data_IF_407882735817
#
_entry.id   IF_407882735817
#
_cell.length_a   1.000
_cell.length_b   1.000
_cell.length_c   1.000
_cell.angle_alpha   90.00
_cell.angle_beta   90.00
_cell.angle_gamma   90.00
#
_symmetry.space_group_name_H-M   'P 1'
#
loop_
_entity.id
_entity.type
_entity.pdbx_description
1 polymer ?
#
# COMPACT_ATOMS: atom_id res chain seq x y z
N UNK A 1 12.19 9.09 -27.50
CA UNK A 1 10.76 8.28 -26.60
C UNK A 1 9.60 7.97 -27.16
N UNK A 2 9.06 6.67 -27.94
CA UNK A 2 7.74 7.14 -28.49
C UNK A 2 6.44 6.58 -26.93
N UNK A 3 5.50 7.66 -27.20
CA UNK A 3 3.94 6.85 -26.28
C UNK A 3 3.78 5.50 -26.61
N UNK A 4 3.04 4.68 -25.56
CA UNK A 4 2.50 3.29 -26.02
C UNK A 4 1.21 3.97 -26.04
N UNK A 5 0.34 4.15 -27.03
CA UNK A 5 -1.09 4.56 -27.08
C UNK A 5 -1.89 4.16 -26.39
N UNK A 6 -2.02 2.91 -26.61
CA UNK A 6 -3.39 1.78 -26.73
C UNK A 6 -3.87 1.88 -24.99
N UNK A 7 -4.83 1.88 -24.88
CA UNK A 7 -5.75 1.95 -23.82
C UNK A 7 -5.57 0.12 -23.64
N UNK A 8 -5.31 -0.20 -21.98
CA UNK A 8 -5.64 -1.16 -21.69
C UNK A 8 -6.96 -1.88 -21.36
N UNK A 9 -6.89 -3.06 -21.06
CA UNK A 9 -8.23 -4.10 -20.92
C UNK A 9 -8.24 -3.19 -19.22
N UNK A 10 -9.15 -3.71 -18.15
CA UNK A 10 -9.40 -3.59 -17.07
C UNK A 10 -8.50 -4.86 -16.46
N UNK A 11 -8.27 -4.86 -15.33
CA UNK A 11 -6.97 -5.78 -14.50
C UNK A 11 -5.67 -5.54 -14.56
N UNK A 12 -5.40 -4.31 -14.59
CA UNK A 12 -4.39 -3.83 -14.58
C UNK A 12 -3.58 -4.19 -13.26
N UNK A 13 -2.17 -4.80 -13.39
CA UNK A 13 -1.38 -5.47 -12.47
C UNK A 13 -0.21 -4.12 -12.03
N UNK A 14 -0.15 -3.84 -10.93
CA UNK A 14 1.24 -2.74 -10.46
C UNK A 14 1.99 -3.26 -9.63
N UNK A 15 2.93 -3.58 -9.47
CA UNK A 15 3.93 -4.01 -8.66
C UNK A 15 5.07 -3.45 -8.29
N UNK A 16 4.82 -2.66 -7.01
CA UNK A 16 6.31 -2.36 -6.14
C UNK A 16 7.25 -3.53 -5.50
N UNK A 17 8.60 -3.04 -6.05
CA UNK A 17 9.78 -3.97 -5.62
C UNK A 17 10.74 -3.34 -4.60
N UNK A 18 10.94 -3.24 -3.65
CA UNK A 18 11.84 -2.60 -2.65
C UNK A 18 12.84 -3.55 -2.79
N UNK A 19 13.86 -3.00 -2.03
CA UNK A 19 15.26 -4.22 -2.09
C UNK A 19 15.63 -3.68 -0.44
N UNK A 20 15.19 -4.39 0.79
CA UNK A 20 15.46 -4.55 2.13
C UNK A 20 16.70 -5.61 2.23
N UNK A 21 17.79 -5.01 3.49
CA UNK A 21 18.48 -5.65 4.33
C UNK A 21 18.19 -6.02 5.80
N UNK A 22 17.49 -6.91 6.45
CA UNK A 22 16.89 -7.51 7.41
C UNK A 22 17.82 -7.60 8.27
N UNK A 23 18.76 -7.47 9.43
CA UNK A 23 19.35 -7.23 10.07
C UNK A 23 19.01 -8.07 12.05
N UNK A 24 19.06 -9.43 12.30
CA UNK A 24 18.77 -9.69 13.43
C UNK A 24 19.25 -10.13 14.48
N UNK A 25 19.07 -9.75 15.94
CA UNK A 25 18.98 -10.07 17.21
C UNK A 25 18.35 -11.09 17.78
N UNK A 26 18.84 -11.97 18.95
CA UNK A 26 17.85 -12.55 20.10
C UNK A 26 16.78 -11.87 20.66
N UNK A 27 17.21 -10.38 20.73
CA UNK A 27 15.59 -9.38 20.91
C UNK A 27 15.43 -7.99 20.26
N UNK A 28 16.06 -8.07 19.08
CA UNK A 28 15.85 -6.57 17.80
C UNK A 28 16.37 -6.77 16.47
N UNK A 29 15.95 -5.87 16.07
CA UNK A 29 16.36 -5.89 14.29
C UNK A 29 16.19 -4.19 13.95
N UNK A 30 16.69 -4.53 13.14
CA UNK A 30 17.19 -3.45 11.94
C UNK A 30 17.04 -3.34 10.62
N UNK A 31 16.81 -2.84 9.72
CA UNK A 31 16.69 -2.85 8.58
C UNK A 31 17.22 -1.69 7.70
N UNK A 32 17.66 -2.13 6.54
CA UNK A 32 18.48 -1.21 5.88
C UNK A 32 17.85 -1.05 3.86
N UNK A 33 16.85 -0.32 3.78
CA UNK A 33 16.66 0.11 2.14
C UNK A 33 17.97 0.50 1.16
N UNK A 34 18.24 -0.60 0.70
CA UNK A 34 19.22 -0.57 -0.52
C UNK A 34 19.18 -0.39 -1.67
N UNK A 35 18.12 0.22 -1.69
CA UNK A 35 17.68 1.33 -3.23
C UNK A 35 16.37 1.42 -3.21
N UNK A 36 16.19 2.38 -3.94
CA UNK A 36 14.45 3.10 -4.50
C UNK A 36 13.68 1.78 -4.80
N UNK A 37 12.69 2.14 -4.62
CA UNK A 37 11.14 1.06 -5.63
C UNK A 37 11.78 1.08 -6.56
N UNK A 38 11.11 0.02 -7.31
CA UNK A 38 10.99 -0.32 -8.57
C UNK A 38 9.11 -0.63 -8.82
N UNK A 39 9.15 0.85 -9.70
CA UNK A 39 7.54 0.27 -9.93
C UNK A 39 7.40 -0.48 -11.29
N UNK A 40 6.64 -1.76 -11.51
CA UNK A 40 6.22 -2.13 -12.32
C UNK A 40 5.00 -2.22 -13.26
N UNK A 41 3.95 -2.38 -14.26
CA UNK A 41 2.91 -2.45 -14.94
C UNK A 41 3.15 -3.33 -15.67
N UNK A 42 1.80 -4.36 -15.63
CA UNK A 42 1.32 -5.50 -16.30
C UNK A 42 -0.33 -4.98 -17.26
N UNK A 43 -0.06 -4.53 -18.01
CA UNK A 43 -0.99 -4.43 -19.05
C UNK A 43 -1.15 -5.02 -19.74
N UNK A 44 -2.92 -5.32 -20.45
CA UNK A 44 -3.52 -6.34 -21.28
C UNK A 44 -4.08 -5.40 -22.27
N UNK A 45 -4.01 -5.68 -22.97
CA UNK A 45 -4.64 -4.72 -24.47
C UNK A 45 -5.30 -5.92 -25.34
N UNK A 46 -6.49 -5.65 -26.20
CA UNK A 46 -7.81 -5.90 -26.94
C UNK A 46 -6.98 -5.31 -28.25
N UNK A 47 -6.75 -6.28 -29.29
CA UNK A 47 -6.66 -5.62 -30.41
C UNK A 47 -7.61 -6.34 -31.69
N UNK A 48 -7.81 -5.70 -32.48
CA UNK A 48 -8.15 -6.12 -34.08
C UNK A 48 -6.83 -6.38 -34.63
N UNK A 49 -6.49 -6.89 -35.97
CA UNK A 49 -5.87 -7.29 -36.52
C UNK A 49 -4.91 -6.21 -37.13
N UNK A 50 -5.45 -4.86 -37.43
CA UNK A 50 -4.97 -3.62 -38.19
C UNK A 50 -4.02 -2.58 -36.72
N UNK A 51 -4.56 -2.62 -35.45
CA UNK A 51 -4.08 -2.40 -34.20
C UNK A 51 -2.93 -3.45 -33.80
N UNK A 52 -3.15 -4.75 -33.76
CA UNK A 52 -2.21 -5.85 -33.80
C UNK A 52 -0.84 -5.21 -34.45
N UNK A 53 -0.78 -5.15 -35.56
CA UNK A 53 0.12 -4.75 -36.55
C UNK A 53 0.98 -3.34 -36.74
N UNK A 54 -0.08 -2.22 -36.35
CA UNK A 54 0.31 -1.38 -35.53
C UNK A 54 1.12 -1.11 -34.43
N UNK A 55 0.39 -1.85 -33.24
CA UNK A 55 1.15 -2.02 -32.18
C UNK A 55 2.64 -2.67 -32.40
N UNK A 56 2.92 -3.82 -33.11
CA UNK A 56 3.95 -4.82 -33.40
C UNK A 56 5.05 -3.65 -34.52
N UNK A 57 4.47 -3.06 -35.57
CA UNK A 57 5.38 -1.91 -35.93
C UNK A 57 6.42 -1.15 -35.22
N UNK A 58 5.14 -0.35 -33.98
CA UNK A 58 5.30 0.50 -33.01
C UNK A 58 6.52 -0.12 -31.87
N UNK A 59 6.54 -1.36 -31.25
CA UNK A 59 7.32 -2.09 -30.73
C UNK A 59 9.15 -2.60 -31.44
N UNK A 60 8.33 -2.41 -32.95
CA UNK A 60 9.62 -3.40 -33.48
C UNK A 60 10.52 -1.63 -33.96
N UNK A 61 10.16 -1.08 -33.79
CA UNK A 61 11.00 0.79 -34.08
C UNK A 61 11.78 1.41 -32.67
N UNK A 62 11.38 0.04 -31.55
CA UNK A 62 11.65 1.05 -30.23
C UNK A 62 11.96 -0.77 -29.67
N UNK A 63 12.49 -1.84 -29.46
CA UNK A 63 12.40 -2.84 -28.99
C UNK A 63 12.92 -2.55 -27.20
N UNK A 64 14.29 -1.62 -27.21
CA UNK A 64 15.08 -1.72 -25.93
C UNK A 64 14.72 -0.47 -25.59
N UNK A 65 14.53 0.39 -26.22
CA UNK A 65 14.72 1.80 -26.05
C UNK A 65 13.06 2.06 -24.88
N UNK A 66 13.41 3.31 -24.54
CA UNK A 66 12.87 3.79 -23.52
C UNK A 66 11.06 4.14 -24.35
N UNK A 67 9.96 3.97 -23.65
CA UNK A 67 8.71 4.50 -23.55
C UNK A 67 8.09 4.97 -22.71
N UNK A 68 7.59 5.95 -23.07
CA UNK A 68 6.51 6.75 -22.21
C UNK A 68 4.99 6.27 -22.27
N UNK A 69 4.82 5.53 -20.93
CA UNK A 69 3.87 4.77 -20.54
C UNK A 69 2.48 5.15 -19.77
N UNK A 70 1.69 5.41 -20.06
CA UNK A 70 0.32 6.11 -19.25
C UNK A 70 0.01 5.06 -18.04
N UNK A 71 -0.16 6.18 -17.03
CA UNK A 71 -0.32 5.45 -15.99
C UNK A 71 -1.98 5.48 -15.21
N UNK A 72 -2.65 4.23 -15.88
CA UNK A 72 -3.94 3.92 -16.56
C UNK A 72 -4.84 4.04 -15.51
N UNK A 73 -4.37 3.69 -14.16
CA UNK A 73 -5.08 3.11 -12.88
C UNK A 73 -5.06 4.72 -12.26
N UNK A 74 -4.64 5.70 -12.46
CA UNK A 74 -4.34 7.31 -12.05
C UNK A 74 -5.14 8.47 -13.12
N UNK A 75 -5.62 7.89 -14.06
CA UNK A 75 -6.35 8.69 -15.36
C UNK A 75 -7.85 9.17 -14.85
N UNK A 76 -7.74 10.83 -14.99
CA UNK A 76 -9.43 11.49 -15.05
C UNK A 76 -9.79 11.48 -16.45
N UNK A 77 -11.23 10.99 -16.38
CA UNK A 77 -11.38 11.54 -17.62
C UNK A 77 -12.17 13.06 -17.75
N UNK A 78 -11.73 13.66 -18.55
CA UNK A 78 -12.66 15.07 -18.93
C UNK A 78 -12.81 15.26 -20.17
N UNK A 79 -14.66 15.95 -19.85
CA UNK A 79 -15.40 16.14 -21.06
C UNK A 79 -14.54 17.03 -21.84
N UNK A 80 -14.08 18.11 -22.32
CA UNK A 80 -13.75 19.16 -22.83
C UNK A 80 -12.85 19.68 -22.44
N UNK A 81 -11.51 19.90 -23.71
CA UNK A 81 -10.53 20.49 -23.11
C UNK A 81 -10.16 21.34 -24.65
N UNK A 82 -10.36 22.84 -24.80
CA UNK A 82 -10.22 23.27 -25.80
C UNK A 82 -8.85 23.72 -26.17
N UNK A 83 -8.43 24.70 -27.58
CA UNK A 83 -7.36 24.60 -28.10
C UNK A 83 -6.92 25.45 -26.99
N UNK A 84 -6.91 26.87 -26.64
CA UNK A 84 -6.46 27.89 -25.83
C UNK A 84 -5.85 27.35 -24.15
N UNK A 85 -6.81 26.22 -23.60
CA UNK A 85 -6.81 25.49 -22.03
C UNK A 85 -4.87 25.79 -22.00
N UNK A 86 -4.50 25.99 -20.79
CA UNK A 86 -3.41 25.99 -20.17
C UNK A 86 -3.46 25.43 -18.86
N UNK A 87 -4.64 25.17 -18.83
CA UNK A 87 -4.91 24.61 -16.96
C UNK A 87 -5.92 23.48 -17.13
N UNK A 88 -5.53 22.10 -17.01
CA UNK A 88 -6.67 21.27 -16.77
C UNK A 88 -7.30 19.94 -15.35
N UNK A 89 -8.12 20.55 -15.64
CA UNK A 89 -8.88 19.47 -14.14
C UNK A 89 -9.20 18.56 -14.40
N UNK A 90 -7.97 17.91 -13.26
CA UNK A 90 -7.89 16.84 -13.21
C UNK A 90 -7.66 16.30 -11.66
N UNK A 91 -8.01 14.81 -11.57
CA UNK A 91 -7.65 14.75 -9.57
C UNK A 91 -6.08 14.36 -9.59
N UNK A 92 -5.63 15.39 -8.80
CA UNK A 92 -4.14 15.17 -8.27
C UNK A 92 -3.58 14.24 -7.34
N UNK A 93 -4.88 13.67 -6.84
CA UNK A 93 -4.73 12.01 -6.62
C UNK A 93 -4.36 11.05 -7.15
N UNK A 94 -2.78 11.55 -8.09
CA UNK A 94 -2.13 10.91 -8.96
C UNK A 94 -0.42 10.99 -8.93
N UNK A 95 0.08 10.38 -9.52
CA UNK A 95 2.02 11.08 -9.97
C UNK A 95 1.48 12.18 -10.75
N UNK A 96 1.22 12.96 -10.88
CA UNK A 96 1.79 14.14 -11.83
C UNK A 96 2.57 15.01 -10.77
N UNK A 97 3.73 15.23 -11.79
CA UNK A 97 4.84 15.82 -11.25
C UNK A 97 5.40 17.04 -12.05
N UNK A 98 5.90 18.26 -11.14
CA UNK A 98 6.45 19.75 -11.42
C UNK A 98 7.57 19.51 -12.70
N UNK A 99 7.45 19.99 -13.83
CA UNK A 99 7.91 19.11 -14.96
C UNK A 99 8.02 17.99 -15.98
N UNK A 100 7.52 17.18 -15.21
CA UNK A 100 6.95 16.25 -15.45
C UNK A 100 6.23 16.03 -16.52
N UNK A 101 5.64 14.79 -17.46
CA UNK A 101 4.88 14.76 -18.62
C UNK A 101 3.76 14.23 -17.92
N UNK A 102 2.34 14.36 -19.09
CA UNK A 102 1.04 13.57 -19.18
C UNK A 102 0.79 13.33 -20.42
N UNK A 103 -0.67 12.70 -20.46
CA UNK A 103 -1.05 12.44 -22.21
C UNK A 103 -2.53 12.34 -21.95
N UNK A 104 -2.69 13.48 -23.00
CA UNK A 104 -4.36 13.46 -23.15
C UNK A 104 -4.44 12.01 -24.02
N UNK A 105 -5.35 11.45 -24.06
CA UNK A 105 -6.04 10.24 -25.12
C UNK A 105 -7.24 10.61 -25.33
N UNK A 106 -7.68 10.76 -26.09
CA UNK A 106 -8.46 10.54 -27.16
C UNK A 106 -9.32 9.61 -28.21
N UNK A 107 -10.46 9.44 -28.65
CA UNK A 107 -10.89 8.18 -29.69
C UNK A 107 -10.12 7.23 -29.19
N UNK A 108 -9.79 6.28 -30.90
CA UNK A 108 -9.49 4.88 -30.00
C UNK A 108 -8.45 5.06 -29.97
N UNK A 109 -7.23 5.54 -30.34
CA UNK A 109 -5.95 5.10 -29.97
C UNK A 109 -5.22 6.36 -30.78
N UNK A 110 -6.01 7.96 -29.92
CA UNK A 110 -5.09 9.38 -30.36
C UNK A 110 -4.60 9.89 -29.18
N UNK A 111 -2.89 10.21 -29.12
CA UNK A 111 -2.56 10.44 -28.29
C UNK A 111 -1.91 11.85 -27.91
N UNK A 112 -1.89 12.74 -27.08
CA UNK A 112 -1.05 14.28 -27.19
C UNK A 112 -0.42 14.36 -26.00
N UNK A 113 0.87 14.58 -25.90
CA UNK A 113 1.45 14.54 -25.35
C UNK A 113 1.51 15.86 -24.43
N UNK A 114 1.45 16.17 -23.09
CA UNK A 114 1.57 17.90 -22.73
C UNK A 114 2.51 17.50 -21.30
N UNK A 115 3.26 18.71 -20.92
CA UNK A 115 4.41 18.65 -19.76
C UNK A 115 3.39 19.56 -18.81
N UNK A 116 4.09 19.36 -17.49
CA UNK A 116 2.81 19.80 -16.48
C UNK A 116 4.17 20.94 -15.17
N UNK A 117 3.95 21.94 -15.39
CA UNK A 117 4.70 22.80 -15.13
C UNK A 117 4.33 23.53 -13.42
N UNK A 118 3.17 23.17 -13.28
CA UNK A 118 2.32 23.37 -11.76
C UNK A 118 1.45 21.67 -11.21
N UNK A 119 0.82 22.02 -10.03
CA UNK A 119 0.10 20.29 -9.74
C UNK A 119 -0.59 21.62 -8.79
N UNK A 120 -1.65 21.83 -8.90
CA UNK A 120 -2.22 22.03 -8.12
C UNK A 120 -3.34 21.36 -6.92
N UNK A 121 -4.53 21.80 -6.81
CA UNK A 121 -5.32 20.86 -5.68
C UNK A 121 -5.97 20.14 -6.59
N UNK A 122 -6.74 20.05 -7.37
CA UNK A 122 -7.60 19.97 -8.25
C UNK A 122 -7.45 19.80 -9.90
N UNK A 123 -6.14 20.45 -10.67
CA UNK A 123 -5.72 20.75 -11.80
C UNK A 123 -4.38 20.66 -11.60
N UNK A 124 -3.93 20.71 -13.25
CA UNK A 124 -2.64 20.80 -13.62
C UNK A 124 -2.43 21.92 -14.26
N UNK A 125 -1.50 22.80 -14.53
CA UNK A 125 -1.12 23.75 -15.00
C UNK A 125 -0.05 23.24 -16.26
N UNK A 126 -0.31 23.76 -17.51
CA UNK A 126 0.67 23.26 -18.91
C UNK A 126 1.80 23.96 -18.97
N UNK A 127 2.87 23.72 -19.53
CA UNK A 127 3.96 24.31 -20.72
C UNK A 127 3.24 25.22 -21.37
N UNK A 128 2.23 24.81 -22.41
CA UNK A 128 2.06 25.35 -23.21
C UNK A 128 0.16 25.42 -23.27
N UNK A 129 -0.19 25.70 -24.92
CA UNK A 129 -1.76 25.58 -25.20
C UNK A 129 -1.97 24.31 -25.44
N UNK A 130 -3.11 23.53 -24.99
CA UNK A 130 -3.53 22.02 -25.40
C UNK A 130 -3.56 22.03 -27.05
N UNK A 131 -3.63 23.32 -28.18
CA UNK A 131 -3.44 23.22 -29.26
C UNK A 131 -4.33 22.79 -30.14
N UNK A 132 -5.73 22.02 -29.73
CA UNK A 132 -6.53 20.95 -30.12
C UNK A 132 -7.90 21.11 -29.13
N UNK A 133 -9.10 21.17 -29.82
CA UNK A 133 -10.22 21.00 -29.16
C UNK A 133 -10.53 19.74 -29.30
N UNK A 134 -10.40 19.15 -27.85
CA UNK A 134 -10.60 17.89 -27.72
C UNK A 134 -12.06 17.25 -26.87
N UNK A 135 -12.90 16.93 -27.32
CA UNK A 135 -14.24 16.17 -26.22
C UNK A 135 -13.77 14.87 -25.91
N UNK A 136 -14.16 14.49 -24.57
CA UNK A 136 -14.71 12.98 -24.02
C UNK A 136 -12.60 12.48 -24.32
N UNK A 137 -12.01 12.89 -23.25
CA UNK A 137 -10.78 12.10 -23.02
C UNK A 137 -10.61 12.01 -21.70
N UNK A 138 -9.04 11.11 -22.06
CA UNK A 138 -8.82 10.92 -20.68
C UNK A 138 -7.40 11.78 -20.28
N UNK A 139 -6.85 12.08 -19.07
CA UNK A 139 -5.52 12.77 -18.91
C UNK A 139 -5.44 11.53 -17.55
N UNK A 140 -3.70 11.37 -18.40
CA UNK A 140 -3.08 10.06 -17.33
C UNK A 140 -1.85 10.83 -16.98
N UNK A 141 -0.69 10.79 -15.76
CA UNK A 141 0.57 10.60 -15.53
C UNK A 141 1.20 10.05 -16.95
N UNK A 142 2.57 10.11 -17.19
CA UNK A 142 3.51 9.49 -18.43
C UNK A 142 4.31 9.06 -17.40
N UNK A 143 5.04 7.57 -17.37
CA UNK A 143 6.34 7.15 -16.87
C UNK A 143 7.27 6.59 -18.06
N UNK A 144 8.30 7.65 -17.33
CA UNK A 144 9.49 6.56 -18.72
C UNK A 144 9.74 5.11 -18.41
N UNK A 145 9.16 4.17 -19.45
CA UNK A 145 9.66 2.89 -18.82
C UNK A 145 10.12 2.10 -20.39
N UNK A 146 10.73 0.99 -19.72
CA UNK A 146 11.23 0.15 -20.38
C UNK A 146 10.43 -1.49 -20.99
N UNK A 147 10.19 -1.83 -22.08
CA UNK A 147 9.57 -3.09 -21.79
C UNK A 147 10.44 -4.12 -21.44
N UNK A 148 9.74 -4.80 -20.19
CA UNK A 148 10.54 -5.99 -19.71
C UNK A 148 10.70 -7.36 -20.58
N UNK A 149 9.04 -7.34 -20.43
CA UNK A 149 8.43 -9.12 -21.16
C UNK A 149 8.41 -8.97 -22.96
N UNK A 150 8.63 -8.00 -23.54
CA UNK A 150 8.36 -7.73 -25.01
C UNK A 150 7.04 -7.75 -25.55
N UNK A 151 5.99 -7.79 -26.32
CA UNK A 151 4.47 -8.63 -26.89
C UNK A 151 4.37 -9.81 -26.20
N UNK A 152 3.70 -10.47 -25.60
CA UNK A 152 3.01 -11.51 -25.36
C UNK A 152 1.85 -11.58 -26.07
N UNK A 153 1.61 -12.15 -26.97
CA UNK A 153 0.68 -12.56 -28.03
C UNK A 153 -0.39 -13.73 -27.76
N UNK A 154 -1.42 -13.47 -27.55
CA UNK A 154 -2.45 -14.60 -27.46
C UNK A 154 -3.50 -14.71 -28.39
N UNK A 155 -3.47 -15.29 -29.80
CA UNK A 155 -4.18 -15.06 -30.79
C UNK A 155 -6.05 -15.31 -30.30
N UNK A 156 -6.96 -14.87 -30.41
CA UNK A 156 -8.10 -15.81 -30.34
C UNK A 156 -8.68 -15.90 -30.99
N UNK A 157 -10.27 -16.65 -31.22
CA UNK A 157 -10.98 -16.89 -31.97
C UNK A 157 -11.57 -15.32 -32.94
N UNK A 158 -11.94 -15.37 -34.09
CA UNK A 158 -12.60 -13.95 -34.12
C UNK A 158 -11.79 -12.96 -35.08
N UNK A 159 -10.38 -12.74 -34.99
CA UNK A 159 -9.33 -11.90 -35.09
C UNK A 159 -9.20 -11.04 -34.34
N UNK A 160 -9.74 -11.62 -33.08
CA UNK A 160 -8.94 -11.02 -31.92
C UNK A 160 -7.59 -11.21 -31.53
N UNK A 161 -7.04 -10.31 -30.95
CA UNK A 161 -5.73 -10.72 -30.19
C UNK A 161 -5.42 -9.80 -28.91
N UNK A 162 -5.70 -10.85 -28.06
CA UNK A 162 -4.91 -10.12 -26.66
C UNK A 162 -3.21 -10.30 -26.59
N UNK A 163 -3.08 -8.95 -26.24
CA UNK A 163 -1.40 -9.15 -26.35
C UNK A 163 -1.22 -8.45 -24.39
N UNK A 164 -0.08 -9.10 -23.89
CA UNK A 164 0.14 -8.58 -23.03
C UNK A 164 1.97 -7.85 -22.36
N UNK A 165 1.99 -6.62 -22.04
CA UNK A 165 3.13 -6.33 -21.71
C UNK A 165 3.40 -5.69 -20.64
N UNK A 166 4.76 -6.24 -19.91
CA UNK A 166 5.30 -5.96 -18.60
C UNK A 166 6.12 -4.36 -18.85
N UNK A 167 5.59 -3.50 -18.41
CA UNK A 167 6.77 -2.13 -18.39
C UNK A 167 7.62 -2.19 -17.20
N UNK A 168 8.70 -1.90 -16.66
CA UNK A 168 9.53 -1.26 -15.40
C UNK A 168 10.02 0.00 -15.73
N UNK A 169 9.46 0.94 -15.12
CA UNK A 169 9.46 2.39 -14.70
C UNK A 169 11.33 2.77 -14.42
N UNK A 170 11.45 3.63 -15.22
CA UNK A 170 12.83 3.93 -14.92
C UNK A 170 13.19 5.39 -13.91
N UNK A 171 11.95 5.79 -14.14
CA UNK A 171 11.52 7.01 -13.49
C UNK A 171 10.67 7.16 -11.87
N UNK A 172 11.75 6.02 -11.65
CA UNK A 172 11.01 5.95 -10.10
C UNK A 172 11.29 6.97 -9.26
N UNK A 173 10.39 7.24 -8.29
CA UNK A 173 10.45 8.63 -7.14
C UNK A 173 10.00 7.71 -5.73
N UNK A 174 10.87 8.28 -4.85
CA UNK A 174 10.68 7.97 -3.25
C UNK A 174 9.58 9.35 -2.65
N UNK A 175 8.34 8.65 -2.25
CA UNK A 175 7.40 9.46 -1.90
C UNK A 175 7.55 9.42 -0.26
N UNK A 176 8.21 10.18 0.15
CA UNK A 176 8.43 10.12 1.86
C UNK A 176 7.26 10.31 3.04
N UNK A 177 5.89 10.97 2.67
CA UNK A 177 5.16 11.11 3.37
C UNK A 177 4.10 10.36 3.96
N UNK A 178 3.74 10.03 5.13
CA UNK A 178 3.03 9.27 5.51
C UNK A 178 1.53 9.85 5.64
N UNK A 179 0.22 9.30 5.44
CA UNK A 179 -1.10 9.67 5.19
C UNK A 179 -1.24 9.11 6.95
N UNK A 180 -0.92 8.80 7.60
CA UNK A 180 -1.95 7.92 9.23
C UNK A 180 -1.03 8.44 10.06
N UNK A 181 -2.06 8.51 11.16
CA UNK A 181 -1.67 9.14 12.73
C UNK A 181 -0.44 8.48 12.94
N UNK A 182 -0.01 8.86 14.12
CA UNK A 182 1.64 7.97 14.57
C UNK A 182 1.48 8.04 16.16
N UNK A 183 2.10 6.61 16.40
CA UNK A 183 2.40 6.55 17.90
C UNK A 183 3.49 6.07 18.41
N UNK A 184 4.04 7.22 19.33
CA UNK A 184 5.27 6.69 19.09
C UNK A 184 6.35 6.55 18.38
N UNK A 185 5.78 7.75 17.37
CA UNK A 185 6.78 7.81 15.98
C UNK A 185 6.32 6.61 15.03
N UNK A 186 6.10 5.70 15.14
CA UNK A 186 5.54 4.44 14.07
C UNK A 186 3.83 4.56 13.61
N UNK A 187 3.71 5.18 12.28
CA UNK A 187 2.47 4.81 11.67
C UNK A 187 1.21 3.83 12.31
N UNK A 188 0.08 4.40 12.53
CA UNK A 188 -1.19 3.43 13.13
C UNK A 188 -1.67 3.25 11.82
N UNK A 189 -1.74 1.80 11.55
CA UNK A 189 -2.98 1.46 10.27
C UNK A 189 -4.60 1.39 11.22
N UNK A 190 -5.10 3.19 10.64
CA UNK A 190 -6.37 3.24 11.31
C UNK A 190 -7.27 2.40 10.25
N UNK A 191 -7.36 1.90 8.96
CA UNK A 191 -8.13 1.54 8.12
C UNK A 191 -8.44 0.24 8.41
N UNK A 192 -9.08 -0.35 9.34
CA UNK A 192 -9.98 -1.68 9.25
C UNK A 192 -9.30 -2.27 8.16
N UNK A 193 -9.10 -3.60 8.26
CA UNK A 193 -8.60 -4.61 7.33
C UNK A 193 -10.10 -5.18 6.41
N UNK A 194 -9.77 -5.19 5.30
CA UNK A 194 -11.45 -6.03 4.60
C UNK A 194 -11.18 -7.35 4.85
N UNK A 195 -11.84 -7.76 5.75
CA UNK A 195 -11.96 -9.44 5.32
C UNK A 195 -12.69 -10.11 4.96
N UNK A 196 -12.47 -9.62 3.43
CA UNK A 196 -13.33 -10.55 2.20
C UNK A 196 -13.02 -12.22 2.22
N UNK A 197 -12.01 -12.25 2.59
CA UNK A 197 -11.58 -13.77 2.76
C UNK A 197 -11.12 -13.57 4.65
N UNK A 198 -10.76 -14.95 5.30
CA UNK A 198 -10.18 -15.40 6.10
C UNK A 198 -8.91 -14.52 6.14
N UNK A 199 -8.31 -14.10 6.96
CA UNK A 199 -6.92 -14.06 7.03
C UNK A 199 -6.24 -14.67 8.13
N UNK A 200 -5.73 -15.14 8.29
CA UNK A 200 -4.97 -17.10 8.31
C UNK A 200 -3.41 -15.87 9.42
N UNK A 201 -3.88 -15.59 10.65
CA UNK A 201 -2.16 -15.32 11.13
C UNK A 201 -1.74 -16.59 11.83
N UNK A 202 -0.80 -16.88 12.53
CA UNK A 202 0.22 -17.53 13.42
C UNK A 202 1.56 -16.69 14.03
N UNK A 203 1.26 -17.22 15.41
CA UNK A 203 1.92 -17.03 16.10
C UNK A 203 2.62 -17.69 16.78
N UNK A 204 4.14 -18.19 16.69
CA UNK A 204 4.96 -19.14 16.63
C UNK A 204 6.58 -18.46 17.98
N UNK A 205 7.04 -19.14 18.43
CA UNK A 205 8.33 -18.75 19.23
C UNK A 205 9.58 -19.44 18.62
N UNK A 206 10.39 -18.70 18.04
CA UNK A 206 11.44 -19.10 16.75
C UNK A 206 12.28 -20.06 17.52
N UNK A 207 12.17 -21.42 17.70
CA UNK A 207 13.00 -22.33 18.30
C UNK A 207 13.60 -23.54 17.66
N UNK A 208 14.75 -24.11 17.86
CA UNK A 208 15.40 -24.80 16.96
C UNK A 208 15.60 -26.14 18.26
N UNK A 209 15.00 -26.91 17.33
CA UNK A 209 15.05 -28.46 18.25
C UNK A 209 16.72 -29.35 18.03
N UNK A 210 17.40 -29.39 19.21
CA UNK A 210 18.20 -30.28 19.22
C UNK A 210 18.25 -31.65 19.85
N UNK A 211 17.80 -32.41 19.19
CA UNK A 211 18.10 -34.06 19.17
C UNK A 211 19.59 -34.58 18.61
N UNK A 212 20.08 -35.52 19.81
CA UNK A 212 21.23 -36.32 20.23
C UNK A 212 20.92 -37.33 19.68
N UNK A 213 20.07 -38.01 19.72
CA UNK A 213 19.33 -39.52 19.71
C UNK A 213 19.58 -40.18 20.70
N UNK A 214 20.29 -39.62 21.48
CA UNK A 214 20.50 -40.61 22.86
C UNK A 214 20.37 -39.58 24.38
N UNK A 215 20.21 -38.93 24.03
CA UNK A 215 19.32 -38.37 25.13
C UNK A 215 18.32 -36.97 25.30
N UNK A 216 17.84 -36.29 26.19
CA UNK A 216 16.58 -35.52 26.08
C UNK A 216 16.69 -34.32 24.83
N UNK A 217 15.62 -34.53 24.20
CA UNK A 217 15.30 -33.34 23.32
C UNK A 217 15.75 -32.06 23.42
N UNK A 218 16.90 -31.22 23.77
CA UNK A 218 16.60 -29.75 23.92
C UNK A 218 15.98 -28.96 23.00
N UNK A 219 15.09 -28.09 24.15
CA UNK A 219 14.57 -27.25 22.55
C UNK A 219 15.40 -25.47 23.10
N UNK A 220 16.04 -25.11 21.88
CA UNK A 220 16.33 -23.75 22.22
C UNK A 220 16.04 -22.77 20.85
N UNK A 221 15.79 -21.41 22.29
CA UNK A 221 14.66 -20.34 21.49
C UNK A 221 15.89 -19.77 20.60
N UNK A 222 16.00 -19.99 19.11
CA UNK A 222 17.12 -18.72 18.17
C UNK A 222 16.32 -17.25 18.60
N UNK A 223 15.26 -16.88 19.27
CA UNK A 223 15.24 -16.16 19.71
C UNK A 223 13.89 -15.31 21.02
N UNK A 224 14.00 -14.30 21.69
CA UNK A 224 13.50 -14.28 23.30
C UNK A 224 12.10 -13.56 23.05
N UNK A 225 11.95 -13.20 21.49
CA UNK A 225 10.24 -12.42 20.74
C UNK A 225 9.83 -13.38 20.59
N UNK A 226 8.21 -13.78 20.78
CA UNK A 226 7.24 -14.03 20.31
C UNK A 226 7.23 -13.14 18.77
N UNK A 227 6.81 -13.88 17.57
CA UNK A 227 5.81 -13.57 16.36
C UNK A 227 5.21 -13.88 15.79
N UNK A 228 3.77 -12.87 15.96
CA UNK A 228 2.80 -12.97 15.13
C UNK A 228 3.34 -12.53 13.31
N UNK A 229 2.86 -13.70 12.35
CA UNK A 229 2.65 -13.43 11.31
C UNK A 229 1.00 -13.06 11.16
N UNK A 230 0.72 -11.91 10.58
CA UNK A 230 -0.64 -11.35 10.08
C UNK A 230 -0.61 -11.07 8.65
N UNK A 231 -2.00 -10.75 8.48
CA UNK A 231 -2.05 -10.68 6.89
C UNK A 231 -3.45 -8.90 7.03
N UNK A 232 -2.83 -8.26 5.87
CA UNK A 232 -3.90 -7.06 5.63
C UNK A 232 -4.16 -7.48 4.22
N UNK A 233 -5.90 -6.74 4.52
CA UNK A 233 -6.06 -6.39 2.73
C UNK A 233 -7.07 -5.27 2.56
N UNK A 234 -6.44 -4.22 1.48
CA UNK A 234 -7.17 -3.32 0.79
C UNK A 234 -7.80 -3.49 0.13
N UNK A 235 -8.91 -2.52 0.18
CA UNK A 235 -10.07 -2.14 -1.46
C UNK A 235 -9.80 -1.03 -1.58
N UNK A 236 -9.03 -0.26 -1.93
CA UNK A 236 -9.18 1.10 -2.55
C UNK A 236 -10.08 1.46 -3.55
N UNK A 237 -11.56 2.13 -2.93
CA UNK A 237 -12.30 2.70 -4.88
C UNK A 237 -12.23 3.79 -4.91
N UNK A 238 -11.76 5.10 -4.29
CA UNK A 238 -11.67 6.13 -4.78
C UNK A 238 -10.18 6.84 -5.48
N UNK A 239 -9.63 7.65 -6.27
CA UNK A 239 -8.73 7.42 -6.59
C UNK A 239 -7.52 8.34 -5.48
N UNK A 240 -8.09 8.60 -4.21
CA UNK A 240 -7.93 9.46 -3.19
C UNK A 240 -7.54 8.72 -1.92
N UNK A 241 -8.04 7.31 -2.24
CA UNK A 241 -7.91 6.21 -1.14
C UNK A 241 -6.98 5.57 -1.88
N UNK A 242 -6.58 5.19 -3.13
CA UNK A 242 -5.77 4.49 -4.40
C UNK A 242 -3.94 5.50 -3.75
N UNK A 243 -4.41 6.65 -4.26
CA UNK A 243 -3.14 7.42 -4.17
C UNK A 243 -2.67 7.52 -2.49
N UNK A 244 -3.39 7.26 -1.33
CA UNK A 244 -3.05 7.34 0.18
C UNK A 244 -2.44 6.37 0.24
N UNK A 245 -2.88 4.57 -0.25
CA UNK A 245 -2.41 3.86 -0.43
C UNK A 245 -1.38 3.97 -0.46
N UNK A 246 -1.09 4.38 -1.91
CA UNK A 246 0.34 4.30 -2.58
C UNK A 246 1.37 4.72 -1.73
N UNK A 247 1.07 5.93 -1.41
CA UNK A 247 2.00 6.80 -0.44
C UNK A 247 2.62 6.70 0.46
N UNK A 248 1.50 5.61 1.62
CA UNK A 248 2.07 4.84 2.42
C UNK A 248 2.83 3.70 2.52
N UNK A 249 2.37 3.14 1.01
CA UNK A 249 3.40 1.96 0.76
C UNK A 249 5.08 2.08 0.26
N UNK A 250 5.19 3.50 -0.40
CA UNK A 250 6.05 3.88 -0.72
C UNK A 250 6.94 4.29 0.80
N UNK A 251 5.78 5.23 1.80
CA UNK A 251 6.82 5.56 3.24
C UNK A 251 6.95 4.39 3.91
N UNK A 252 6.95 2.94 4.00
CA UNK A 252 7.13 2.02 4.59
C UNK A 252 8.48 1.60 3.82
N UNK A 253 8.64 1.41 2.59
CA UNK A 253 10.16 1.37 1.68
C UNK A 253 10.06 -0.07 2.24
N UNK A 254 9.26 -0.91 1.85
CA UNK A 254 9.48 -2.58 1.72
C UNK A 254 9.29 -2.93 3.48
N UNK A 255 10.38 -3.86 3.91
CA UNK A 255 11.01 -4.24 5.36
C UNK A 255 11.48 -3.39 5.88
N UNK A 256 11.44 -2.12 5.49
CA UNK A 256 12.45 -1.35 6.41
C UNK A 256 11.62 -0.31 7.93
N UNK A 257 10.34 -0.22 7.29
CA UNK A 257 9.68 0.73 8.41
C UNK A 257 8.97 -0.46 9.71
N UNK A 258 8.39 -0.32 10.32
CA UNK A 258 7.61 -0.45 11.73
C UNK A 258 6.11 0.29 11.40
N UNK A 259 5.46 -0.31 11.69
CA UNK A 259 3.74 0.64 11.83
C UNK A 259 3.09 -0.58 13.14
N UNK A 260 2.25 0.18 13.82
CA UNK A 260 1.37 -0.55 14.63
C UNK A 260 0.18 -0.99 13.92
N UNK A 261 -0.57 -2.31 14.25
CA UNK A 261 -1.42 -3.20 13.45
C UNK A 261 -2.02 -2.97 14.62
N UNK A 262 -3.60 -2.62 14.40
CA UNK A 262 -4.93 -2.85 16.03
C UNK A 262 -4.93 -4.02 15.49
N UNK A 263 -5.36 -5.07 16.48
CA UNK A 263 -6.36 -6.17 16.07
C UNK A 263 -7.29 -5.83 15.40
N UNK A 264 -8.17 -4.68 16.23
CA UNK A 264 -9.54 -4.12 15.88
C UNK A 264 -10.76 -5.33 16.29
N UNK A 265 -10.05 -6.16 17.65
CA UNK A 265 -10.90 -7.32 18.16
C UNK A 265 -10.97 -5.99 19.87
N UNK A 266 -11.97 -6.61 20.20
CA UNK A 266 -12.54 -6.54 21.52
C UNK A 266 -11.41 -7.45 22.58
N UNK A 267 -10.30 -7.35 22.34
CA UNK A 267 -9.33 -8.12 22.86
C UNK A 267 -8.84 -7.78 24.78
N UNK A 268 -9.54 -6.42 25.11
CA UNK A 268 -9.61 -6.32 26.83
C UNK A 268 -11.00 -5.62 27.05
N UNK A 269 -11.79 -6.43 27.40
CA UNK A 269 -13.48 -5.97 27.98
C UNK A 269 -13.08 -5.34 28.99
N UNK A 270 -13.61 -3.58 28.93
CA UNK A 270 -13.86 -2.96 30.33
C UNK A 270 -14.96 -3.51 31.04
N UNK A 271 -14.53 -3.16 32.54
CA UNK A 271 -15.51 -3.99 33.36
C UNK A 271 -16.43 -2.52 34.09
N UNK A 272 -16.03 -1.12 33.71
CA UNK A 272 -16.57 -0.12 33.81
C UNK A 272 -16.31 0.78 33.08
N UNK A 273 -16.44 2.43 33.32
CA UNK A 273 -16.54 3.84 32.45
C UNK A 273 -15.08 3.91 33.02
N UNK A 274 -14.37 4.47 32.14
CA UNK A 274 -12.72 5.26 32.99
C UNK A 274 -13.10 6.81 32.14
N UNK A 275 -12.60 7.75 33.40
CA UNK A 275 -12.49 8.73 33.33
C UNK A 275 -11.42 9.12 32.53
N UNK A 276 -11.10 10.23 32.16
CA UNK A 276 -10.26 11.07 31.30
C UNK A 276 -8.64 11.14 31.73
N UNK A 277 -8.89 11.01 33.43
CA UNK A 277 -7.77 11.40 34.48
C UNK A 277 -7.39 10.39 34.81
N UNK A 278 -8.34 9.33 34.49
CA UNK A 278 -8.11 7.92 35.27
C UNK A 278 -6.25 7.01 34.02
N UNK A 279 -5.40 6.91 35.10
CA UNK A 279 -4.01 6.35 34.88
C UNK A 279 -4.60 4.89 34.78
N UNK A 280 -5.74 4.39 35.44
CA UNK A 280 -5.90 2.57 34.75
C UNK A 280 -7.23 2.56 34.10
N UNK A 281 -6.92 0.98 33.47
CA UNK A 281 -8.53 0.69 33.04
C UNK A 281 -8.50 -0.53 33.93
N UNK A 282 -9.36 -0.99 34.24
CA UNK A 282 -10.32 -2.15 34.57
C UNK A 282 -10.41 -3.16 33.87
N UNK A 283 -10.38 -4.78 33.06
CA UNK A 283 -10.47 -5.14 32.13
C UNK A 283 -10.91 -6.79 32.67
N UNK A 284 -11.67 -7.66 32.19
CA UNK A 284 -11.48 -9.03 32.79
C UNK A 284 -10.33 -9.66 32.10
N UNK A 285 -9.81 -10.91 33.12
CA UNK A 285 -8.44 -11.43 33.29
C UNK A 285 -8.57 -12.09 31.48
N UNK A 286 -7.53 -12.10 31.04
CA UNK A 286 -7.34 -12.92 29.58
C UNK A 286 -5.70 -13.56 29.75
N UNK A 287 -4.67 -13.55 30.80
CA UNK A 287 -4.01 -14.26 30.87
C UNK A 287 -3.61 -14.05 32.48
N UNK A 288 -3.11 -15.51 32.38
CA UNK A 288 -2.54 -16.27 33.83
C UNK A 288 -2.27 -15.08 34.73
N UNK A 289 -1.36 -14.75 33.91
CA UNK A 289 -0.03 -13.78 34.69
C UNK A 289 0.07 -12.15 34.56
N UNK A 290 -0.14 -11.45 35.00
CA UNK A 290 -0.22 -10.18 35.05
C UNK A 290 0.81 -9.24 34.28
N UNK A 291 2.07 -9.85 34.85
CA UNK A 291 2.73 -9.03 34.10
C UNK A 291 2.97 -9.42 32.76
N UNK A 292 2.23 -10.23 32.18
CA UNK A 292 2.32 -10.70 30.84
C UNK A 292 1.83 -9.46 29.90
N UNK A 293 1.33 -8.05 30.79
CA UNK A 293 0.46 -7.12 29.81
C UNK A 293 1.61 -6.53 29.90
N UNK A 294 2.52 -6.07 30.71
CA UNK A 294 3.77 -5.04 30.75
C UNK A 294 4.12 -5.13 29.31
N UNK A 295 4.54 -3.77 29.12
CA UNK A 295 5.12 -3.46 27.37
C UNK A 295 4.08 -4.17 26.11
N UNK A 296 3.03 -4.20 26.56
CA UNK A 296 2.09 -4.11 25.17
C UNK A 296 1.47 -3.37 25.02
N UNK A 297 0.83 -2.70 23.90
CA UNK A 297 0.15 -1.67 23.59
C UNK A 297 -1.04 -1.62 23.28
N UNK A 298 -1.71 -1.22 23.79
CA UNK A 298 -3.63 -1.10 23.14
C UNK A 298 -3.85 0.38 22.50
N UNK A 299 -4.97 -0.09 21.49
CA UNK A 299 -6.02 0.83 21.46
C UNK A 299 -7.20 0.72 21.92
N UNK A 300 -7.68 2.05 22.16
CA UNK A 300 -9.17 2.15 22.99
C UNK A 300 -9.71 3.28 21.56
N UNK A 301 -10.78 2.33 21.47
CA UNK A 301 -11.75 3.14 20.06
C UNK A 301 -12.46 3.68 20.53
N UNK A 302 -12.16 5.00 19.75
CA UNK A 302 -12.88 6.39 20.11
C UNK A 302 -12.80 7.33 19.04
N UNK A 303 -13.29 8.71 18.94
CA UNK A 303 -12.81 9.96 18.15
C UNK A 303 -12.69 10.72 18.69
N UNK A 304 -11.13 10.97 18.95
CA UNK A 304 -9.85 10.38 17.75
C UNK A 304 -10.13 8.84 18.99
N UNK A 305 -9.13 7.86 18.21
CA UNK A 305 -8.86 6.76 18.83
C UNK A 305 -7.10 6.93 19.71
N UNK A 306 -7.59 6.28 20.66
CA UNK A 306 -6.42 6.44 22.04
C UNK A 306 -5.48 5.30 21.69
N UNK A 307 -4.28 5.53 21.65
CA UNK A 307 -3.09 4.80 22.00
C UNK A 307 -2.40 4.75 23.29
N UNK A 308 -1.88 3.42 24.32
CA UNK A 308 -1.57 3.52 25.03
C UNK A 308 -0.42 2.25 25.38
N UNK A 309 0.45 2.21 25.84
CA UNK A 309 1.09 1.08 26.72
C UNK A 309 1.39 0.62 28.17
N UNK A 310 1.21 -0.28 28.64
CA UNK A 310 0.42 -0.62 30.09
C UNK A 310 1.92 -0.69 30.51
N UNK A 311 2.22 0.08 31.65
CA UNK A 311 3.11 0.49 32.48
C UNK A 311 3.48 -0.73 33.84
N UNK A 312 2.24 -1.05 33.98
CA UNK A 312 2.40 -1.88 34.63
C UNK A 312 0.82 -2.69 35.50
N UNK A 313 0.56 -4.16 35.55
CA UNK A 313 -1.00 -4.64 35.92
C UNK A 313 -0.47 -5.39 37.27
N UNK A 314 -2.09 -5.28 37.69
CA UNK A 314 -2.09 -6.00 39.27
C UNK A 314 -3.38 -6.37 39.06
N UNK A 315 -3.41 -7.90 39.88
CA UNK A 315 -4.59 -8.49 40.07
C UNK A 315 -5.60 -7.42 40.97
N UNK A 316 -7.08 -7.42 40.55
CA UNK A 316 -8.13 -6.67 41.40
C UNK A 316 -9.07 -7.39 41.35
N UNK A 317 -9.37 -7.95 42.63
CA UNK A 317 -10.34 -9.24 42.57
C UNK A 317 -10.15 -9.84 41.88
N UNK A 318 -11.22 -10.17 40.90
CA UNK A 318 -11.44 -10.93 40.21
C UNK A 318 -11.14 -10.47 38.48
N UNK A 319 -11.17 -9.14 38.64
CA UNK A 319 -10.30 -8.48 36.66
C UNK A 319 -9.05 -8.37 37.61
N UNK A 320 -8.06 -7.55 36.46
CA UNK A 320 -6.94 -7.26 36.27
C UNK A 320 -6.96 -5.97 36.23
N UNK A 321 -6.08 -5.19 36.74
CA UNK A 321 -6.25 -3.80 36.52
C UNK A 321 -4.65 -2.96 36.03
N UNK A 322 -5.01 -2.15 34.57
CA UNK A 322 -4.09 -2.40 34.00
C UNK A 322 -3.43 -0.50 33.80
N UNK A 323 -2.05 -0.38 34.08
CA UNK A 323 -1.95 0.68 34.64
C UNK A 323 -1.44 1.82 33.36
N UNK A 324 -1.86 2.86 32.90
CA UNK A 324 -1.42 3.38 31.53
C UNK A 324 -1.62 5.22 32.21
N UNK A 325 -0.68 5.77 30.82
CA UNK A 325 -0.68 7.46 30.87
C UNK A 325 -2.03 7.80 30.88
N UNK A 326 -2.84 8.75 31.61
CA UNK A 326 -4.19 9.36 31.57
C UNK A 326 -4.71 9.20 29.94
N UNK A 327 -5.79 9.01 29.82
CA UNK A 327 -6.63 8.65 28.45
C UNK A 327 -7.03 10.06 27.88
N UNK A 328 -7.52 10.50 28.91
CA UNK A 328 -7.61 12.34 28.39
C UNK A 328 -9.38 12.18 27.59
N UNK A 329 -9.72 11.49 27.48
CA UNK A 329 -11.17 11.47 27.31
C UNK A 329 -11.91 10.19 28.45
N UNK A 330 -13.08 10.89 28.73
CA UNK A 330 -13.98 10.24 29.28
C UNK A 330 -14.52 8.90 28.25
N UNK A 331 -14.69 7.75 28.62
CA UNK A 331 -14.93 6.27 27.85
C UNK A 331 -15.95 5.88 28.93
N UNK A 332 -17.16 5.76 28.57
CA UNK A 332 -18.06 5.25 29.22
C UNK A 332 -18.17 3.50 28.67
N UNK A 333 -18.18 3.68 27.47
CA UNK A 333 -17.75 2.03 27.32
C UNK A 333 -17.07 2.53 25.61
N UNK A 334 -16.12 1.10 25.45
CA UNK A 334 -15.42 1.17 24.35
C UNK A 334 -14.31 -0.01 24.34
N UNK A 335 -14.13 -0.34 22.93
CA UNK A 335 -13.55 -1.44 22.86
C UNK A 335 -12.30 -1.26 22.71
N UNK A 336 -11.55 -2.18 23.34
CA UNK A 336 -10.10 -2.15 23.75
C UNK A 336 -9.31 -3.50 23.00
N UNK A 337 -8.62 -2.67 21.65
CA UNK A 337 -7.64 -3.83 21.10
C UNK A 337 -6.15 -4.01 21.67
N UNK A 338 -5.25 -5.42 21.28
CA UNK A 338 -4.12 -4.84 21.28
C UNK A 338 -3.61 -4.33 19.96
N UNK A 339 -2.77 -3.28 20.30
CA UNK A 339 -1.42 -2.71 19.29
C UNK A 339 -0.53 -3.67 18.33
N UNK A 340 -0.35 -4.21 18.01
CA UNK A 340 0.97 -5.03 17.27
C UNK A 340 2.37 -4.16 16.61
N UNK A 341 3.28 -4.22 16.87
CA UNK A 341 4.43 -3.61 16.57
C UNK A 341 4.76 -4.48 14.98
N UNK A 342 4.64 -4.32 13.73
CA UNK A 342 4.25 -4.95 12.58
C UNK A 342 4.78 -4.87 11.80
N UNK A 343 5.63 -5.32 10.91
CA UNK A 343 6.81 -4.52 9.23
C UNK A 343 5.78 -5.64 8.19
N UNK A 344 6.16 -5.37 6.61
CA UNK A 344 5.48 -5.98 6.03
C UNK A 344 6.98 -7.11 6.03
N UNK A 345 6.63 -8.54 5.81
CA UNK A 345 7.07 -9.94 5.54
C UNK A 345 8.14 -10.07 4.13
N UNK A 346 7.63 -8.87 3.22
CA UNK A 346 8.03 -9.26 1.59
C UNK A 346 8.57 -7.64 0.86
N UNK A 347 9.37 -7.57 0.40
CA UNK A 347 9.98 -6.26 -0.05
C UNK A 347 9.25 -6.41 -1.24
N UNK A 348 8.52 -6.56 -1.87
CA UNK A 348 7.35 -6.79 -2.86
C UNK A 348 5.67 -6.75 -2.85
N UNK A 349 5.22 -5.61 -3.55
CA UNK A 349 3.52 -5.66 -3.01
C UNK A 349 2.83 -5.65 -4.40
N UNK A 350 1.88 -6.30 -4.94
CA UNK A 350 0.90 -6.14 -6.18
C UNK A 350 -0.51 -5.49 -5.58
N UNK A 351 -0.68 -4.48 -6.48
CA UNK A 351 -1.53 -3.72 -6.36
C UNK A 351 -2.38 -4.04 -7.66
N UNK A 352 -3.71 -4.57 -7.58
CA UNK A 352 -4.50 -5.24 -8.49
C UNK A 352 -5.78 -3.74 -8.74
N UNK A 353 -5.40 -3.35 -10.02
CA UNK A 353 -6.51 -2.39 -10.52
C UNK A 353 -7.56 -2.99 -11.45
N UNK A 354 -8.58 -3.19 -10.16
CA UNK A 354 -10.02 -3.92 -11.29
C UNK A 354 -10.61 -3.01 -11.66
N UNK A 355 -11.50 -3.70 -12.85
CA UNK A 355 -12.76 -2.87 -14.19
C UNK A 355 -13.03 -1.53 -13.54
N UNK A 356 -13.83 -2.03 -12.13
CA UNK A 356 -14.59 -0.29 -11.22
C UNK A 356 -13.29 0.88 -11.20
N UNK A 357 -11.79 0.66 -11.48
CA UNK A 357 -10.72 1.58 -10.51
C UNK A 357 -10.69 1.38 -9.41
N UNK A 358 -11.16 0.05 -9.03
CA UNK A 358 -10.78 -0.29 -7.78
C UNK A 358 -9.92 -0.94 -7.21
N UNK A 359 -8.47 -0.31 -6.62
CA UNK A 359 -7.16 -1.39 -6.26
C UNK A 359 -7.49 -1.99 -4.95
N UNK A 360 -7.10 -3.54 -5.24
CA UNK A 360 -6.98 -4.22 -4.49
C UNK A 360 -5.27 -5.08 -3.50
N UNK A 361 -5.02 -4.40 -2.71
CA UNK A 361 -3.56 -4.78 -2.06
C UNK A 361 -3.81 -6.04 -1.08
N UNK A 362 -2.71 -6.73 -0.79
CA UNK A 362 -2.86 -7.26 0.02
C UNK A 362 -1.32 -7.59 0.74
N UNK A 363 -0.86 -7.59 1.95
CA UNK A 363 0.04 -7.43 2.79
C UNK A 363 0.01 -8.59 3.59
N UNK A 364 1.34 -9.28 3.50
CA UNK A 364 1.89 -10.37 4.30
C UNK A 364 2.58 -9.22 5.65
N UNK A 365 2.27 -9.64 6.62
CA UNK A 365 3.19 -8.89 7.70
C UNK A 365 3.84 -9.94 8.93
N UNK A 366 4.68 -9.77 9.71
CA UNK A 366 5.72 -9.95 10.37
C UNK A 366 5.51 -8.67 11.73
N UNK A 367 5.00 -9.26 12.86
CA UNK A 367 5.54 -8.35 14.18
C UNK A 367 6.92 -8.69 14.41
N UNK A 368 7.18 -8.02 14.92
CA UNK A 368 8.95 -7.90 15.58
C UNK A 368 9.37 -7.39 16.84
#
# INVERSE_FOLDING_TARGET
MQIWPFTPLANIVETLAWHTNVLQSRTSEDALSLRVPRQGFTYRFSFDDRQMAIAEGLYRSNPTGDWLVPVWPERTLVSNIATADTSLVVNTAADYRIGGRAVIIYGQDLVQEITTVAVGVASIDLSAPVGENIAQSAVAPLRVAYCATGLKVDRQFQGRTIVTMGFQVRDNLEIPETPYVQYLGLDVLTDPSLTVRPLSGNIVMPTTLIDNGFGPVVIENIRDVMRGRHAAEFLDATPEARWRRKKWLFYLNGRQRHFWLPTWADDLVLTGPVSAVSNSITVNPILPNVADYVGRHIMVEGDPAIYREVTSAVVSGLNHRLYLSPLGVDIPEGRVGFLNKVRMDADTVEINHEATMRSRTGLQLMEV
#
